data_IF_539490313380
#
_entry.id   IF_539490313380
#
_cell.length_a   1.000
_cell.length_b   1.000
_cell.length_c   1.000
_cell.angle_alpha   90.00
_cell.angle_beta   90.00
_cell.angle_gamma   90.00
#
_symmetry.space_group_name_H-M   'P 1'
#
loop_
_entity.id
_entity.type
_entity.pdbx_description
1 polymer ?
#
# COMPACT_ATOMS: atom_id res chain seq x y z
N UNK A 1 60.64 -54.16 21.24
CA UNK A 1 60.14 -52.78 20.77
C UNK A 1 60.22 -51.70 19.79
N UNK A 2 59.49 -51.54 19.50
CA UNK A 2 59.54 -50.62 18.54
C UNK A 2 59.87 -49.00 18.98
N UNK A 3 60.89 -48.66 19.13
CA UNK A 3 61.10 -46.50 19.86
C UNK A 3 60.56 -46.09 18.70
N UNK A 4 59.27 -45.13 19.43
CA UNK A 4 59.02 -44.05 18.99
C UNK A 4 60.01 -42.97 18.98
N UNK A 5 60.33 -42.19 17.75
CA UNK A 5 61.00 -41.57 17.70
C UNK A 5 60.35 -39.80 18.11
N UNK A 6 60.93 -38.73 18.24
CA UNK A 6 60.30 -37.54 18.90
C UNK A 6 59.46 -36.91 17.70
N UNK A 7 59.61 -37.23 16.33
CA UNK A 7 58.86 -36.74 15.23
C UNK A 7 57.36 -37.64 15.23
N UNK A 8 57.64 -38.92 15.61
CA UNK A 8 56.50 -39.49 15.72
C UNK A 8 55.39 -39.50 17.04
N UNK A 9 56.03 -39.00 17.64
CA UNK A 9 55.00 -38.43 18.80
C UNK A 9 54.71 -37.05 18.58
N UNK A 10 55.33 -36.04 18.20
CA UNK A 10 54.64 -35.05 17.60
C UNK A 10 53.35 -35.07 16.99
N UNK A 11 53.77 -35.71 15.63
CA UNK A 11 52.78 -36.31 14.55
C UNK A 11 51.25 -36.63 15.63
N UNK A 12 51.53 -37.67 16.23
CA UNK A 12 50.59 -38.24 16.54
C UNK A 12 49.83 -37.28 17.65
N UNK A 13 50.61 -36.26 18.50
CA UNK A 13 50.21 -35.42 19.60
C UNK A 13 49.28 -34.39 18.37
N UNK A 14 49.48 -33.89 17.34
CA UNK A 14 49.11 -32.74 16.31
C UNK A 14 47.71 -33.53 16.04
N UNK A 15 47.60 -34.81 15.21
CA UNK A 15 46.93 -35.80 15.05
C UNK A 15 45.65 -35.61 15.96
N UNK A 16 45.64 -36.23 17.20
CA UNK A 16 45.09 -36.21 18.71
C UNK A 16 44.22 -34.72 18.60
N UNK A 17 45.41 -33.55 18.59
CA UNK A 17 44.48 -32.09 18.71
C UNK A 17 43.50 -32.05 17.73
N UNK A 18 43.42 -32.35 16.47
CA UNK A 18 42.87 -32.20 15.49
C UNK A 18 41.76 -32.68 15.49
N UNK A 19 41.47 -33.94 16.25
CA UNK A 19 40.61 -34.95 16.48
C UNK A 19 39.65 -34.26 17.97
N UNK A 20 40.25 -33.86 18.87
CA UNK A 20 39.81 -33.47 19.51
C UNK A 20 38.75 -32.20 19.63
N UNK A 21 39.55 -31.30 18.27
CA UNK A 21 38.77 -30.21 17.97
C UNK A 21 37.15 -30.54 17.23
N UNK A 22 37.67 -31.52 16.38
CA UNK A 22 36.37 -32.05 15.73
C UNK A 22 35.43 -32.04 16.48
N UNK A 23 35.93 -33.23 17.70
CA UNK A 23 34.74 -33.69 18.49
C UNK A 23 34.12 -32.84 19.27
N UNK A 24 34.29 -31.52 19.61
CA UNK A 24 34.11 -30.42 20.46
C UNK A 24 33.68 -29.46 19.55
N UNK A 25 33.64 -29.20 18.03
CA UNK A 25 32.94 -28.44 17.03
C UNK A 25 31.34 -29.51 17.22
N UNK A 26 31.93 -30.82 17.00
CA UNK A 26 30.32 -31.57 16.97
C UNK A 26 29.64 -31.45 17.94
N UNK A 27 30.17 -31.52 18.98
CA UNK A 27 29.48 -31.59 20.17
C UNK A 27 28.55 -29.52 20.48
N UNK A 28 29.91 -28.99 19.83
CA UNK A 28 28.91 -27.61 20.09
C UNK A 28 27.31 -26.98 18.91
N UNK A 29 27.72 -28.19 17.59
CA UNK A 29 26.89 -28.38 16.71
C UNK A 29 25.76 -29.44 17.40
N UNK A 30 25.44 -30.28 17.67
CA UNK A 30 24.48 -31.02 18.42
C UNK A 30 23.79 -30.26 19.30
N UNK A 31 24.40 -29.31 20.54
CA UNK A 31 23.90 -28.50 21.08
C UNK A 31 22.91 -27.65 20.63
N UNK A 32 23.76 -27.10 19.53
CA UNK A 32 22.70 -25.70 18.60
C UNK A 32 21.72 -26.85 17.68
N UNK A 33 21.25 -27.53 17.13
CA UNK A 33 20.47 -28.16 16.81
C UNK A 33 19.41 -29.02 18.31
N UNK A 34 19.69 -29.54 18.92
CA UNK A 34 19.08 -29.61 20.31
C UNK A 34 18.12 -28.16 20.69
N UNK A 35 18.73 -27.27 20.49
CA UNK A 35 18.84 -25.87 21.20
C UNK A 35 17.42 -25.57 20.03
N UNK A 36 17.41 -25.63 19.03
CA UNK A 36 16.52 -25.48 17.84
C UNK A 36 15.60 -26.71 17.48
N UNK A 37 15.58 -27.59 18.17
CA UNK A 37 14.31 -28.39 17.57
C UNK A 37 13.21 -28.18 19.05
N UNK A 38 14.02 -28.02 20.41
CA UNK A 38 13.20 -27.62 21.48
C UNK A 38 12.51 -25.69 21.18
N UNK A 39 13.01 -25.06 20.05
CA UNK A 39 12.42 -23.85 19.73
C UNK A 39 11.46 -24.42 19.04
N UNK A 40 11.51 -25.30 18.20
CA UNK A 40 10.13 -25.46 17.08
C UNK A 40 9.46 -26.64 17.53
N UNK A 41 9.29 -27.60 19.02
CA UNK A 41 8.39 -27.97 19.85
C UNK A 41 7.33 -26.80 20.37
N UNK A 42 8.13 -26.12 21.06
CA UNK A 42 7.68 -25.10 21.75
C UNK A 42 6.58 -23.70 20.63
N UNK A 43 7.05 -23.89 19.54
CA UNK A 43 6.57 -23.10 18.57
C UNK A 43 5.38 -24.09 18.13
N UNK A 44 5.87 -25.48 18.14
CA UNK A 44 4.25 -26.26 17.44
C UNK A 44 3.25 -25.98 18.62
N UNK A 45 3.53 -26.01 20.25
CA UNK A 45 2.86 -26.24 21.07
C UNK A 45 1.68 -25.28 21.33
N UNK A 46 2.27 -24.15 20.71
CA UNK A 46 1.64 -22.40 20.93
C UNK A 46 0.63 -22.32 19.54
N UNK A 47 0.91 -22.54 18.43
CA UNK A 47 -0.06 -23.35 17.02
C UNK A 47 -0.95 -23.90 17.50
N UNK A 48 -1.24 -25.31 18.12
CA UNK A 48 -1.91 -26.07 18.83
C UNK A 48 -2.69 -25.24 19.85
N UNK A 49 -2.09 -24.96 20.86
CA UNK A 49 -3.09 -24.02 21.47
C UNK A 49 -3.87 -23.13 20.61
N UNK A 50 -3.60 -22.95 19.87
CA UNK A 50 -3.87 -21.31 18.96
C UNK A 50 -4.99 -21.75 17.90
N UNK A 51 -5.20 -23.06 17.46
CA UNK A 51 -6.03 -23.73 16.65
C UNK A 51 -7.29 -24.04 17.94
N UNK A 52 -6.93 -24.86 19.08
CA UNK A 52 -8.04 -25.12 19.88
C UNK A 52 -9.11 -24.06 20.34
N UNK A 53 -8.51 -23.20 20.59
CA UNK A 53 -9.04 -21.58 20.94
C UNK A 53 -9.45 -20.98 19.82
N UNK A 54 -9.03 -21.35 18.59
CA UNK A 54 -9.96 -20.84 17.00
C UNK A 54 -11.22 -21.63 17.08
N UNK A 55 -10.90 -23.42 17.38
CA UNK A 55 -12.27 -23.79 17.55
C UNK A 55 -13.38 -23.98 17.95
N UNK A 56 -12.81 -23.44 19.42
CA UNK A 56 -14.03 -23.05 20.25
C UNK A 56 -14.98 -21.85 20.24
N UNK A 57 -14.17 -20.07 19.83
CA UNK A 57 -14.43 -19.09 19.51
C UNK A 57 -15.36 -19.67 18.34
N UNK A 58 -15.16 -20.45 17.38
CA UNK A 58 -15.74 -21.15 16.41
C UNK A 58 -17.33 -21.72 16.62
N UNK A 59 -17.28 -22.46 17.65
CA UNK A 59 -17.99 -22.97 18.15
C UNK A 59 -19.25 -22.16 18.93
N UNK A 60 -18.37 -21.06 19.97
CA UNK A 60 -19.65 -20.01 20.35
C UNK A 60 -19.93 -19.35 19.58
N UNK A 61 -19.41 -19.09 18.24
CA UNK A 61 -20.09 -18.20 17.55
C UNK A 61 -21.40 -18.64 16.46
N UNK A 62 -20.91 -19.95 16.62
CA UNK A 62 -22.18 -21.04 16.11
C UNK A 62 -23.48 -20.59 16.87
N UNK A 63 -22.96 -20.83 18.30
CA UNK A 63 -24.00 -20.84 19.36
C UNK A 63 -24.80 -19.78 19.47
N UNK A 64 -24.13 -18.28 19.19
CA UNK A 64 -24.26 -17.13 18.98
C UNK A 64 -25.75 -17.02 18.22
N UNK A 65 -24.97 -17.15 17.11
CA UNK A 65 -25.67 -17.15 15.42
C UNK A 65 -27.19 -17.93 15.69
N UNK A 66 -27.24 -19.62 16.57
CA UNK A 66 -28.32 -20.07 16.35
C UNK A 66 -29.85 -19.07 17.52
N UNK A 67 -29.23 -18.64 18.96
CA UNK A 67 -29.92 -17.61 19.75
C UNK A 67 -30.18 -16.59 18.84
N UNK A 68 -29.44 -15.82 17.90
CA UNK A 68 -29.81 -14.68 17.38
C UNK A 68 -30.94 -15.19 16.81
N UNK A 69 -30.80 -16.43 15.69
CA UNK A 69 -31.91 -16.95 14.33
C UNK A 69 -33.19 -17.05 15.48
N UNK A 70 -33.30 -17.61 16.61
CA UNK A 70 -33.82 -18.12 17.40
C UNK A 70 -35.16 -16.66 17.81
N UNK A 71 -34.59 -15.57 18.62
CA UNK A 71 -34.92 -14.53 18.80
C UNK A 71 -35.51 -13.87 17.73
N UNK A 72 -35.13 -13.78 16.38
CA UNK A 72 -35.73 -12.78 15.63
C UNK A 72 -36.79 -13.58 14.75
N UNK A 73 -37.06 -15.32 15.06
CA UNK A 73 -38.19 -16.09 14.87
C UNK A 73 -39.37 -15.74 15.53
N UNK A 74 -38.76 -15.62 16.93
CA UNK A 74 -40.24 -15.47 18.02
C UNK A 74 -40.43 -14.27 17.61
N UNK A 75 -39.15 -12.84 17.72
CA UNK A 75 -39.51 -11.06 16.75
C UNK A 75 -40.69 -11.40 15.79
N UNK A 76 -40.56 -12.21 14.74
CA UNK A 76 -41.36 -11.82 13.77
C UNK A 76 -42.70 -12.88 13.90
N UNK A 77 -43.27 -13.76 15.11
CA UNK A 77 -44.52 -14.18 15.21
C UNK A 77 -45.43 -13.49 16.42
N UNK A 78 -44.45 -12.18 17.35
CA UNK A 78 -45.49 -11.39 17.80
C UNK A 78 -45.89 -10.17 17.25
N UNK A 79 -44.66 -9.73 15.74
CA UNK A 79 -45.35 -9.10 14.77
C UNK A 79 -46.43 -9.45 13.96
N UNK A 80 -46.68 -11.02 13.69
CA UNK A 80 -47.63 -11.64 13.39
C UNK A 80 -48.96 -11.65 14.11
N UNK A 81 -48.83 -11.49 15.23
CA UNK A 81 -49.73 -11.46 16.10
C UNK A 81 -50.07 -10.25 16.34
N UNK A 82 -49.70 -9.24 16.81
CA UNK A 82 -49.69 -7.46 16.87
C UNK A 82 -50.32 -7.64 15.66
N UNK A 83 -50.14 -7.50 14.77
CA UNK A 83 -51.46 -7.15 13.48
C UNK A 83 -52.28 -7.66 13.35
N UNK A 84 -52.10 -9.24 13.80
CA UNK A 84 -53.55 -9.69 13.81
C UNK A 84 -55.26 -8.96 15.15
N UNK A 85 -54.47 -8.70 15.93
CA UNK A 85 -54.92 -7.81 17.01
C UNK A 85 -55.32 -6.94 16.54
N UNK A 86 -54.61 -5.75 15.22
CA UNK A 86 -55.05 -4.54 15.14
C UNK A 86 -55.81 -4.98 14.20
N UNK A 87 -56.23 -5.77 13.34
CA UNK A 87 -57.29 -6.23 12.36
C UNK A 87 -58.52 -6.33 12.81
N UNK A 88 -58.48 -7.24 13.95
CA UNK A 88 -59.73 -7.24 15.11
C UNK A 88 -60.43 -5.86 15.72
N UNK A 89 -59.32 -4.86 16.12
CA UNK A 89 -59.73 -3.73 16.46
C UNK A 89 -60.16 -3.04 15.40
N UNK A 90 -60.04 -2.62 14.38
CA UNK A 90 -60.38 -1.74 13.20
C UNK A 90 -61.96 -2.22 12.80
N UNK A 91 -61.51 -3.87 12.73
CA UNK A 91 -63.49 -4.98 12.45
C UNK A 91 -64.68 -4.43 13.74
N UNK A 92 -63.85 -3.99 15.10
CA UNK A 92 -64.83 -3.39 15.96
C UNK A 92 -65.03 -1.58 15.50
N UNK A 93 -64.50 -0.58 15.40
CA UNK A 93 -64.92 0.49 14.97
C UNK A 93 -65.19 0.87 13.91
N UNK A 94 -65.15 0.37 12.59
CA UNK A 94 -65.98 -0.08 11.53
C UNK A 94 -67.91 -0.45 11.86
N UNK A 95 -68.09 -0.97 12.57
CA UNK A 95 -69.51 -1.54 12.97
C UNK A 95 -70.63 0.05 13.53
N UNK A 96 -69.40 1.02 14.05
CA UNK A 96 -70.70 1.69 14.64
C UNK A 96 -70.58 3.49 13.47
N UNK A 97 -69.87 3.00 12.34
CA UNK A 97 -70.17 4.34 11.25
C UNK A 97 -71.14 4.19 10.43
N UNK A 98 -71.87 3.44 10.07
CA UNK A 98 -72.80 3.31 8.88
C UNK A 98 -74.43 3.79 8.96
N UNK A 99 -74.21 5.13 9.14
CA UNK A 99 -75.34 6.39 9.29
C UNK A 99 -75.03 7.18 8.20
N UNK A 100 -75.19 6.83 7.11
CA UNK A 100 -75.53 8.29 6.37
C UNK A 100 -74.69 8.70 4.71
N UNK A 101 -75.67 8.21 4.02
CA UNK A 101 -75.34 9.28 2.65
C UNK A 101 -74.39 8.93 1.67
N UNK A 102 -74.63 9.08 0.45
CA UNK A 102 -75.26 9.19 -0.50
C UNK A 102 -74.77 9.55 -1.99
N UNK A 103 -74.57 8.56 -2.92
CA UNK A 103 -74.42 9.00 -4.61
C UNK A 103 -73.86 9.97 -5.37
N UNK A 104 -73.28 9.32 -6.29
CA UNK A 104 -73.28 10.03 -7.69
C UNK A 104 -71.84 10.27 -8.59
N UNK A 105 -71.88 9.10 -9.97
CA UNK A 105 -71.24 10.28 -11.22
C UNK A 105 -69.65 10.04 -10.82
N UNK A 106 -68.81 10.24 -11.85
CA UNK A 106 -69.02 9.34 -13.39
C UNK A 106 -68.47 10.79 -14.53
N UNK A 107 -67.16 9.90 -15.35
CA UNK A 107 -67.00 10.23 -16.62
C UNK A 107 -66.41 11.96 -16.79
N UNK A 108 -65.61 11.75 -17.98
CA UNK A 108 -64.56 11.79 -18.85
C UNK A 108 -63.63 12.68 -19.73
N UNK A 109 -62.90 12.44 -20.92
CA UNK A 109 -62.66 13.22 -22.06
C UNK A 109 -61.67 14.10 -21.78
N UNK A 110 -60.28 14.23 -22.75
CA UNK A 110 -59.77 14.12 -24.21
C UNK A 110 -59.82 15.28 -24.58
N UNK A 111 -58.78 16.22 -25.40
CA UNK A 111 -57.78 15.78 -26.00
C UNK A 111 -56.94 17.21 -27.14
N UNK A 112 -55.83 16.77 -27.33
CA UNK A 112 -54.85 17.90 -28.53
C UNK A 112 -53.73 18.95 -28.36
N UNK A 113 -52.82 18.75 -28.72
CA UNK A 113 -51.83 19.46 -29.82
C UNK A 113 -51.83 20.98 -29.70
N UNK A 114 -50.62 21.63 -30.09
CA UNK A 114 -49.33 21.14 -30.48
C UNK A 114 -48.41 22.49 -30.37
N UNK A 115 -47.17 22.43 -31.35
CA UNK A 115 -46.12 23.68 -31.23
C UNK A 115 -45.98 24.52 -32.51
N UNK A 116 -44.71 25.40 -32.47
CA UNK A 116 -44.42 26.32 -33.46
C UNK A 116 -44.65 28.01 -33.05
N UNK A 117 -44.32 29.09 -33.62
CA UNK A 117 -42.50 29.44 -33.89
C UNK A 117 -42.04 30.25 -34.37
N UNK A 118 -41.08 30.88 -34.23
CA UNK A 118 -40.42 31.91 -34.55
C UNK A 118 -41.05 33.40 -35.46
N UNK A 119 -40.22 34.32 -35.15
CA UNK A 119 -39.14 35.50 -35.16
C UNK A 119 -39.24 37.08 -35.37
N UNK A 120 -37.43 37.37 -34.08
CA UNK A 120 -37.12 38.95 -35.08
C UNK A 120 -38.19 40.05 -34.65
N UNK A 121 -37.89 41.30 -34.59
CA UNK A 121 -36.90 42.39 -35.18
C UNK A 121 -36.54 43.54 -33.67
N UNK A 122 -35.56 43.87 -34.14
CA UNK A 122 -34.46 45.10 -34.12
C UNK A 122 -34.96 46.43 -33.12
N UNK A 123 -33.70 46.97 -32.49
CA UNK A 123 -33.47 48.89 -32.76
C UNK A 123 -34.64 49.67 -32.07
N UNK A 124 -34.63 50.37 -31.14
CA UNK A 124 -33.05 51.28 -30.97
C UNK A 124 -33.54 52.15 -29.27
N UNK A 125 -32.16 52.95 -29.65
CA UNK A 125 -31.58 53.80 -28.15
C UNK A 125 -32.29 54.40 -26.80
N UNK A 126 -31.34 55.41 -26.44
CA UNK A 126 -31.54 56.27 -25.28
C UNK A 126 -31.02 56.46 -23.84
N UNK A 127 -29.99 56.36 -23.30
CA UNK A 127 -29.45 57.78 -22.23
C UNK A 127 -30.23 57.76 -20.83
N UNK A 128 -29.20 57.72 -20.18
CA UNK A 128 -29.57 58.40 -18.74
C UNK A 128 -29.29 57.25 -17.48
N UNK A 129 -28.83 58.58 -16.33
CA UNK A 129 -28.25 58.16 -14.77
C UNK A 129 -29.48 57.24 -14.17
N UNK A 130 -28.78 56.16 -13.24
CA UNK A 130 -29.11 56.36 -12.14
C UNK A 130 -28.24 55.40 -10.88
N UNK A 131 -27.68 55.38 -9.86
CA UNK A 131 -26.97 54.57 -8.57
C UNK A 131 -27.80 53.59 -8.71
N UNK A 132 -27.76 52.74 -8.77
CA UNK A 132 -27.64 51.80 -7.41
C UNK A 132 -26.24 50.31 -7.23
N UNK A 133 -25.98 50.54 -5.75
CA UNK A 133 -25.06 49.70 -5.24
C UNK A 133 -25.09 48.22 -5.29
N UNK A 134 -24.62 48.11 -6.77
CA UNK A 134 -24.09 45.92 -6.62
C UNK A 134 -23.07 46.32 -5.45
N UNK A 135 -23.35 45.68 -4.17
CA UNK A 135 -22.16 44.73 -3.37
C UNK A 135 -21.68 44.03 -4.17
N UNK A 136 -20.36 44.21 -5.07
CA UNK A 136 -19.61 43.11 -5.43
C UNK A 136 -19.11 42.70 -4.05
N UNK A 137 -19.08 42.19 -3.24
CA UNK A 137 -18.43 41.13 -2.26
C UNK A 137 -17.75 40.16 -3.23
N UNK A 138 -16.77 40.80 -3.83
CA UNK A 138 -15.36 40.02 -3.83
C UNK A 138 -15.22 38.84 -3.09
N UNK A 139 -15.63 37.62 -2.45
CA UNK A 139 -15.59 36.87 -1.67
C UNK A 139 -13.84 36.86 -1.85
N UNK A 140 -12.80 37.34 -0.83
CA UNK A 140 -11.54 37.11 -1.22
C UNK A 140 -11.23 35.98 -0.84
N UNK A 141 -10.59 35.38 -2.01
CA UNK A 141 -10.24 33.97 -2.65
C UNK A 141 -9.01 34.55 -1.95
N UNK A 142 -8.84 34.45 -0.63
CA UNK A 142 -7.71 34.23 0.36
C UNK A 142 -6.42 32.80 -0.28
N UNK A 143 -5.78 33.21 -1.14
CA UNK A 143 -5.11 32.00 -1.82
C UNK A 143 -4.12 31.59 -0.50
N UNK A 144 -4.95 29.91 -0.60
CA UNK A 144 -4.82 28.70 0.11
C UNK A 144 -3.41 28.36 0.49
N UNK A 145 -2.56 29.48 1.02
CA UNK A 145 -1.45 29.16 1.15
C UNK A 145 -0.84 28.05 1.74
N UNK A 146 -0.74 26.69 1.28
CA UNK A 146 -0.19 25.85 1.76
C UNK A 146 1.56 25.67 2.49
N UNK A 147 1.29 25.39 3.59
CA UNK A 147 2.93 25.23 4.57
C UNK A 147 3.04 23.68 4.78
N UNK A 148 4.22 23.66 4.47
CA UNK A 148 5.63 22.64 4.40
C UNK A 148 4.98 22.10 5.95
N UNK A 149 5.58 21.30 6.54
CA UNK A 149 5.40 20.43 7.77
C UNK A 149 6.26 21.44 8.86
N UNK A 150 6.46 22.45 8.54
CA UNK A 150 7.51 23.53 9.60
C UNK A 150 6.70 24.62 9.29
N UNK A 151 5.73 24.70 8.64
CA UNK A 151 4.76 26.12 8.87
C UNK A 151 5.18 26.69 7.50
N UNK A 152 6.57 26.89 7.24
CA UNK A 152 6.79 27.25 5.91
C UNK A 152 6.25 27.51 4.59
N UNK A 153 5.85 28.52 4.16
CA UNK A 153 5.28 28.66 2.62
C UNK A 153 6.07 27.50 1.30
N UNK A 154 5.24 26.44 0.80
CA UNK A 154 5.91 25.81 0.15
C UNK A 154 5.21 26.24 -1.51
N UNK A 155 5.85 26.09 -2.31
CA UNK A 155 5.27 26.33 -3.66
C UNK A 155 5.22 25.01 -4.65
N UNK A 156 3.83 25.12 -5.28
CA UNK A 156 3.01 23.99 -5.70
C UNK A 156 2.59 23.87 -7.01
N UNK A 157 2.29 22.64 -7.53
CA UNK A 157 1.53 22.77 -8.91
C UNK A 157 0.02 23.42 -8.53
N UNK A 158 -0.42 24.13 -9.89
CA UNK A 158 -1.72 24.71 -9.73
C UNK A 158 -2.86 23.49 -9.06
N UNK A 159 -2.72 22.39 -9.80
CA UNK A 159 -3.27 21.32 -9.82
C UNK A 159 -3.65 20.86 -8.23
N UNK A 160 -2.00 20.48 -7.33
CA UNK A 160 -1.93 20.56 -6.10
C UNK A 160 -3.08 21.26 -5.63
N UNK A 161 -2.71 22.80 -5.53
CA UNK A 161 -3.47 23.63 -5.45
C UNK A 161 -5.35 23.28 -4.88
N UNK A 162 -5.91 23.01 -6.06
CA UNK A 162 -6.59 23.19 -6.98
C UNK A 162 -7.48 21.83 -6.03
N UNK A 163 -6.38 20.68 -5.91
CA UNK A 163 -6.66 19.14 -5.16
C UNK A 163 -7.16 19.63 -3.32
N UNK A 164 -5.95 20.30 -2.90
CA UNK A 164 -6.18 20.85 -1.26
C UNK A 164 -7.48 21.87 -1.05
N UNK A 165 -7.90 23.14 -1.59
CA UNK A 165 -9.09 23.50 -2.04
C UNK A 165 -10.27 22.55 -1.76
N UNK A 166 -10.34 21.91 -2.85
CA UNK A 166 -11.32 21.08 -3.03
C UNK A 166 -11.57 20.04 -1.96
N UNK A 167 -10.46 19.44 -1.35
CA UNK A 167 -10.21 18.73 -0.04
C UNK A 167 -10.92 19.45 1.40
N UNK A 168 -9.95 20.42 1.27
CA UNK A 168 -10.24 21.48 2.71
C UNK A 168 -11.95 21.57 2.80
N UNK A 169 -12.77 22.20 1.49
CA UNK A 169 -14.12 22.38 1.61
C UNK A 169 -15.05 21.08 1.75
N UNK A 170 -14.48 20.06 1.62
CA UNK A 170 -15.21 18.78 1.97
C UNK A 170 -14.79 18.29 3.48
N UNK A 171 -13.45 17.90 3.71
CA UNK A 171 -13.18 17.38 4.83
C UNK A 171 -12.16 18.57 5.15
N UNK A 172 -12.78 19.50 6.25
CA UNK A 172 -12.27 20.74 6.64
C UNK A 172 -11.13 20.06 8.24
N UNK A 173 -11.66 18.79 9.15
CA UNK A 173 -10.95 18.27 10.01
C UNK A 173 -9.97 17.00 9.54
N UNK A 174 -10.26 16.80 7.93
CA UNK A 174 -9.27 15.68 7.02
C UNK A 174 -8.06 16.23 7.52
N UNK A 175 -7.00 15.02 7.64
CA UNK A 175 -5.66 14.84 8.13
C UNK A 175 -4.82 13.62 7.01
N UNK A 176 -5.28 13.65 5.84
CA UNK A 176 -4.98 12.33 4.34
C UNK A 176 -5.98 12.71 3.31
N UNK A 177 -4.98 13.32 2.62
CA UNK A 177 -6.00 13.24 1.56
C UNK A 177 -5.30 12.02 0.10
N UNK A 178 -6.54 10.95 0.20
CA UNK A 178 -6.45 9.59 -0.63
C UNK A 178 -5.94 9.98 -2.11
N UNK A 179 -5.04 9.77 -2.58
CA UNK A 179 -5.16 10.11 -4.45
C UNK A 179 -5.02 8.64 -5.01
N UNK A 180 -4.84 7.74 -4.47
CA UNK A 180 -5.34 6.86 -5.20
C UNK A 180 -6.09 6.56 -6.17
N UNK A 181 -6.49 5.94 -7.15
CA UNK A 181 -7.24 5.78 -8.27
C UNK A 181 -8.61 5.27 -7.89
N UNK A 182 -8.14 4.53 -6.67
CA UNK A 182 -9.63 3.66 -6.60
C UNK A 182 -10.14 4.40 -4.85
N UNK A 183 -9.68 5.14 -4.39
CA UNK A 183 -10.08 6.16 -3.41
C UNK A 183 -11.64 6.62 -3.35
N UNK A 184 -12.41 6.60 -2.46
CA UNK A 184 -13.49 7.64 -2.38
C UNK A 184 -13.44 8.97 -2.81
N UNK A 185 -12.29 9.53 -2.15
CA UNK A 185 -12.12 11.24 -2.74
C UNK A 185 -11.98 10.91 -3.99
N UNK A 186 -11.00 10.57 -4.58
CA UNK A 186 -10.51 10.33 -6.09
C UNK A 186 -11.97 10.08 -6.96
N UNK A 187 -12.34 9.36 -6.76
CA UNK A 187 -13.30 8.90 -7.70
C UNK A 187 -14.34 9.58 -7.74
N UNK A 188 -15.15 10.26 -6.52
CA UNK A 188 -16.69 10.89 -6.21
C UNK A 188 -16.50 12.21 -5.95
N UNK A 189 -14.84 12.14 -5.74
CA UNK A 189 -15.25 13.95 -5.13
C UNK A 189 -14.26 15.16 -6.05
N UNK A 190 -13.38 14.17 -6.86
CA UNK A 190 -12.40 15.25 -7.30
C UNK A 190 -13.15 15.39 -8.88
N UNK A 191 -13.05 16.43 -9.35
CA UNK A 191 -13.54 16.93 -10.90
C UNK A 191 -12.51 16.17 -11.61
N UNK A 192 -12.99 15.68 -12.83
CA UNK A 192 -12.38 15.18 -13.81
C UNK A 192 -11.15 15.61 -14.95
N UNK A 193 -11.55 16.77 -14.80
CA UNK A 193 -10.27 17.75 -15.40
C UNK A 193 -9.47 17.63 -14.36
N UNK A 194 -9.43 17.65 -12.72
CA UNK A 194 -8.65 18.07 -12.43
C UNK A 194 -7.62 16.71 -11.67
N UNK A 195 -8.47 15.52 -11.85
CA UNK A 195 -8.24 14.11 -11.77
C UNK A 195 -6.98 14.01 -13.03
N UNK A 196 -7.99 14.62 -14.11
CA UNK A 196 -6.52 13.99 -15.42
C UNK A 196 -5.32 15.06 -15.42
N UNK A 197 -5.54 16.44 -14.64
CA UNK A 197 -4.16 16.81 -14.62
C UNK A 197 -3.56 16.30 -13.91
N UNK A 198 -3.93 15.98 -12.72
CA UNK A 198 -3.23 15.32 -11.52
C UNK A 198 -2.28 13.92 -12.04
N UNK A 199 -3.16 13.09 -12.82
CA UNK A 199 -2.68 12.05 -13.24
C UNK A 199 -1.63 12.17 -14.46
N UNK A 200 -1.77 13.42 -15.42
CA UNK A 200 -0.68 13.70 -15.79
C UNK A 200 0.29 14.02 -15.45
N UNK A 201 0.35 14.84 -14.41
CA UNK A 201 1.59 15.29 -13.66
C UNK A 201 2.37 14.59 -13.12
N UNK A 202 1.19 13.48 -12.36
CA UNK A 202 2.08 11.75 -12.21
C UNK A 202 2.98 11.14 -12.72
N UNK A 203 2.17 10.79 -14.00
CA UNK A 203 3.17 9.93 -15.35
C UNK A 203 4.13 10.71 -15.72
N UNK A 204 3.83 12.00 -16.05
CA UNK A 204 5.40 12.49 -16.38
C UNK A 204 6.25 12.81 -15.30
N UNK A 205 5.45 12.31 -13.82
CA UNK A 205 6.76 12.25 -12.89
C UNK A 205 7.49 10.65 -12.82
N UNK A 206 6.49 9.85 -12.77
CA UNK A 206 6.82 8.50 -12.60
C UNK A 206 7.53 7.40 -13.69
N UNK A 207 7.15 7.99 -15.77
CA UNK A 207 7.05 7.40 -16.69
C UNK A 207 8.58 7.64 -16.74
N UNK A 208 8.79 9.24 -16.73
CA UNK A 208 10.30 9.48 -16.96
C UNK A 208 11.62 9.02 -15.92
N UNK A 209 11.00 8.18 -14.75
CA UNK A 209 11.81 7.52 -13.68
C UNK A 209 12.79 6.24 -15.07
N UNK A 210 12.20 5.85 -15.44
CA UNK A 210 12.25 4.41 -16.03
C UNK A 210 13.47 4.74 -17.23
N UNK A 211 14.94 4.59 -17.27
CA UNK A 211 15.80 4.86 -18.42
C UNK A 211 14.82 4.28 -19.79
N UNK A 212 15.03 4.75 -21.12
CA UNK A 212 14.44 4.39 -22.30
C UNK A 212 15.04 2.99 -22.50
N UNK A 213 16.11 3.20 -22.70
CA UNK A 213 17.31 1.79 -22.52
C UNK A 213 16.68 0.61 -21.71
N UNK A 214 16.69 0.71 -20.38
CA UNK A 214 16.44 -0.09 -19.50
C UNK A 214 14.58 -0.60 -20.09
N UNK A 215 13.60 0.44 -20.22
CA UNK A 215 12.75 -0.16 -20.96
C UNK A 215 12.73 -1.38 -22.52
N UNK A 216 13.29 -0.50 -23.31
CA UNK A 216 13.59 -1.25 -24.60
C UNK A 216 14.60 -3.23 -24.08
N UNK A 217 15.40 -2.90 -23.39
CA UNK A 217 15.39 -4.08 -22.64
C UNK A 217 14.87 -5.10 -21.85
N UNK A 218 14.00 -4.21 -21.21
CA UNK A 218 12.95 -5.61 -20.41
C UNK A 218 12.37 -5.80 -21.53
N UNK A 219 11.80 -5.07 -22.69
CA UNK A 219 11.07 -5.43 -24.12
C UNK A 219 11.54 -6.65 -24.94
N UNK A 220 12.72 -6.61 -25.39
CA UNK A 220 13.46 -7.11 -25.78
C UNK A 220 13.72 -8.71 -24.95
N UNK A 221 14.13 -8.83 -23.74
CA UNK A 221 14.37 -9.74 -22.99
C UNK A 221 13.48 -10.67 -23.07
N UNK A 222 11.85 -9.72 -22.31
CA UNK A 222 10.44 -11.00 -22.27
C UNK A 222 9.97 -10.70 -23.21
N UNK A 223 10.54 -10.77 -24.43
CA UNK A 223 9.56 -10.95 -25.83
C UNK A 223 10.27 -12.48 -26.23
N UNK A 224 11.17 -13.05 -25.71
CA UNK A 224 11.65 -13.99 -26.08
C UNK A 224 10.77 -15.07 -25.63
N UNK A 225 10.62 -16.17 -26.89
CA UNK A 225 9.31 -17.34 -26.57
C UNK A 225 10.39 -18.30 -26.69
N UNK A 226 10.72 -18.64 -24.83
CA UNK A 226 11.93 -19.61 -24.67
C UNK A 226 11.52 -20.69 -23.44
N UNK A 227 11.63 -21.70 -23.28
CA UNK A 227 11.42 -23.05 -22.95
C UNK A 227 11.90 -22.44 -21.08
N UNK A 228 11.47 -23.11 -20.29
CA UNK A 228 12.08 -23.06 -18.82
C UNK A 228 13.54 -23.45 -18.99
N UNK A 229 13.73 -24.47 -19.62
CA UNK A 229 15.20 -24.45 -19.43
C UNK A 229 16.35 -23.65 -20.24
N UNK A 230 15.63 -23.10 -21.54
CA UNK A 230 16.50 -21.95 -22.23
C UNK A 230 16.19 -20.44 -21.49
N UNK A 231 15.24 -20.38 -20.65
CA UNK A 231 15.17 -19.15 -19.70
C UNK A 231 16.31 -19.18 -18.67
N UNK A 232 16.60 -20.68 -18.21
CA UNK A 232 17.90 -20.90 -17.00
C UNK A 232 19.25 -20.51 -18.01
N UNK A 233 19.41 -20.62 -19.01
CA UNK A 233 20.89 -20.04 -19.71
C UNK A 233 20.58 -18.95 -19.67
N UNK A 234 19.40 -18.18 -20.24
CA UNK A 234 19.61 -16.71 -20.61
C UNK A 234 19.51 -15.90 -19.23
N UNK A 235 19.50 -16.57 -18.05
CA UNK A 235 19.58 -15.71 -17.03
C UNK A 235 21.09 -15.82 -16.49
N UNK A 236 21.13 -16.93 -16.69
CA UNK A 236 22.92 -17.56 -15.96
C UNK A 236 23.79 -16.80 -17.16
N UNK A 237 23.94 -16.55 -18.36
CA UNK A 237 24.34 -15.64 -18.89
C UNK A 237 24.38 -14.20 -19.27
N UNK A 238 22.98 -13.55 -18.59
CA UNK A 238 22.50 -12.49 -18.96
C UNK A 238 23.66 -11.20 -18.00
N UNK A 239 23.82 -10.45 -19.12
CA UNK A 239 24.74 -9.36 -19.17
C UNK A 239 24.03 -8.22 -18.93
N UNK A 240 24.54 -7.02 -18.22
CA UNK A 240 24.17 -5.66 -18.65
C UNK A 240 25.15 -5.38 -20.03
N UNK A 241 23.97 -4.44 -21.16
CA UNK A 241 24.01 -4.37 -22.16
C UNK A 241 25.20 -2.98 -22.34
N UNK A 242 24.89 -2.19 -21.17
CA UNK A 242 25.15 -0.94 -20.56
C UNK A 242 26.04 -1.10 -19.42
N UNK A 243 27.79 -1.41 -19.73
CA UNK A 243 28.70 -1.56 -18.17
C UNK A 243 28.55 -0.61 -16.92
N UNK A 244 28.22 0.50 -17.58
CA UNK A 244 28.43 1.88 -16.57
C UNK A 244 27.04 2.91 -16.53
N UNK A 245 26.04 2.04 -17.07
CA UNK A 245 24.74 2.66 -16.08
C UNK A 245 24.22 1.90 -15.42
N UNK A 246 24.27 2.54 -14.00
CA UNK A 246 24.15 1.69 -12.46
C UNK A 246 23.03 1.19 -12.58
N UNK A 247 21.74 2.01 -12.92
CA UNK A 247 20.50 1.33 -13.21
C UNK A 247 20.26 0.01 -13.91
N UNK A 248 20.98 0.13 -14.79
CA UNK A 248 20.58 -1.14 -15.78
C UNK A 248 21.46 -2.13 -15.65
N UNK A 249 22.70 -2.13 -14.62
CA UNK A 249 23.35 -3.15 -14.16
C UNK A 249 22.84 -3.49 -12.70
N UNK A 250 21.64 -2.85 -12.13
CA UNK A 250 21.05 -3.31 -10.94
C UNK A 250 19.90 -4.14 -11.47
N UNK A 251 18.99 -3.28 -12.25
CA UNK A 251 18.22 -4.40 -13.29
C UNK A 251 18.51 -5.53 -13.60
N UNK A 252 19.20 -6.14 -14.34
CA UNK A 252 20.18 -7.12 -14.22
C UNK A 252 20.49 -8.09 -13.21
N UNK A 253 20.73 -7.57 -12.61
CA UNK A 253 21.13 -7.96 -11.09
C UNK A 253 19.74 -8.16 -10.34
N UNK A 254 18.82 -7.51 -10.09
CA UNK A 254 17.38 -8.19 -9.86
C UNK A 254 16.67 -9.28 -10.59
N UNK A 255 16.74 -9.04 -11.75
CA UNK A 255 16.35 -10.24 -13.01
C UNK A 255 17.30 -11.29 -12.57
N UNK A 256 18.20 -11.98 -12.22
CA UNK A 256 19.10 -12.98 -12.39
C UNK A 256 18.92 -13.00 -10.79
N UNK A 257 18.42 -12.33 -9.40
CA UNK A 257 17.80 -12.93 -8.59
C UNK A 257 16.66 -13.42 -8.53
N UNK A 258 15.86 -12.83 -9.01
CA UNK A 258 14.15 -12.88 -8.62
C UNK A 258 13.73 -13.69 -9.86
N UNK A 259 13.99 -13.16 -11.29
CA UNK A 259 13.21 -14.07 -12.07
C UNK A 259 13.12 -16.01 -12.00
N UNK A 260 14.75 -16.51 -11.80
CA UNK A 260 14.57 -17.99 -11.46
C UNK A 260 13.61 -18.37 -10.80
N UNK A 261 12.58 -18.17 -9.84
CA UNK A 261 11.30 -18.62 -8.86
C UNK A 261 10.78 -18.52 -9.71
N UNK A 262 10.05 -17.50 -10.13
CA UNK A 262 9.31 -17.72 -11.62
C UNK A 262 8.92 -18.61 -12.69
N UNK A 263 10.21 -18.81 -13.22
CA UNK A 263 10.65 -19.94 -14.47
C UNK A 263 9.78 -21.04 -13.48
N UNK A 264 10.80 -21.55 -12.46
CA UNK A 264 10.26 -23.05 -12.06
C UNK A 264 9.23 -23.01 -10.86
N UNK A 265 8.14 -21.74 -10.70
CA UNK A 265 6.85 -22.11 -10.63
C UNK A 265 6.04 -22.38 -11.66
N UNK A 266 6.45 -22.12 -13.23
CA UNK A 266 5.65 -22.20 -14.18
C UNK A 266 5.85 -23.37 -15.00
N UNK A 267 6.80 -24.04 -14.19
CA UNK A 267 7.05 -25.28 -14.84
C UNK A 267 6.38 -26.31 -14.39
N UNK A 268 5.99 -25.85 -13.26
CA UNK A 268 4.73 -26.84 -12.44
C UNK A 268 3.48 -27.23 -13.09
N UNK A 269 3.27 -26.13 -13.99
CA UNK A 269 1.80 -26.35 -14.57
C UNK A 269 0.64 -26.49 -13.44
N UNK A 270 -0.28 -27.32 -13.51
CA UNK A 270 -1.13 -26.84 -12.45
C UNK A 270 -1.10 -26.95 -11.05
N UNK A 271 0.24 -27.61 -11.02
CA UNK A 271 1.04 -27.38 -9.40
C UNK A 271 1.80 -26.45 -9.49
N UNK A 272 1.66 -25.06 -10.19
CA UNK A 272 2.14 -23.80 -10.15
C UNK A 272 1.37 -22.93 -9.18
N UNK A 273 2.32 -22.79 -7.87
CA UNK A 273 1.47 -21.75 -6.79
C UNK A 273 1.28 -20.47 -7.00
N UNK A 274 1.26 -19.74 -8.29
CA UNK A 274 0.44 -18.60 -8.70
C UNK A 274 -0.57 -18.92 -9.33
N UNK A 275 -0.71 -20.24 -9.73
CA UNK A 275 -2.15 -20.23 -9.82
C UNK A 275 -2.96 -20.99 -9.11
N UNK A 276 -2.44 -22.29 -8.85
CA UNK A 276 -3.07 -22.76 -7.63
C UNK A 276 -3.53 -22.03 -6.16
N UNK A 277 -3.91 -21.25 -6.02
CA UNK A 277 -3.67 -20.32 -4.73
C UNK A 277 -4.42 -21.00 -3.55
N UNK A 278 -5.01 -22.28 -3.50
CA UNK A 278 -5.18 -22.44 -2.56
C UNK A 278 -4.62 -22.88 -1.86
N UNK A 279 -3.40 -23.48 -2.36
CA UNK A 279 -2.28 -24.32 -1.75
C UNK A 279 -1.17 -23.64 -0.83
N UNK A 280 -1.35 -22.10 -0.77
CA UNK A 280 -0.55 -21.20 -0.32
C UNK A 280 -0.73 -20.38 0.35
N UNK A 281 -0.87 -20.44 2.17
CA UNK A 281 -1.05 -19.30 2.78
C UNK A 281 0.04 -18.37 3.63
N UNK A 282 1.45 -19.11 2.93
CA UNK A 282 2.38 -17.40 3.41
C UNK A 282 3.34 -17.80 2.19
N UNK A 283 3.46 -18.86 1.55
CA UNK A 283 5.06 -18.97 0.26
C UNK A 283 5.11 -17.79 -0.22
N UNK A 284 3.48 -17.19 -0.90
CA UNK A 284 3.39 -16.38 -2.24
C UNK A 284 4.56 -15.01 -1.85
N UNK A 285 4.56 -13.81 -1.24
CA UNK A 285 4.72 -13.14 -0.50
C UNK A 285 6.26 -13.14 -0.26
N UNK A 286 6.70 -14.32 0.26
CA UNK A 286 8.28 -15.16 0.81
C UNK A 286 8.70 -15.37 -0.59
N UNK A 287 8.24 -15.65 -1.65
CA UNK A 287 8.92 -16.38 -2.94
C UNK A 287 8.81 -15.85 -3.93
N UNK A 288 7.71 -14.46 -4.14
CA UNK A 288 7.61 -13.86 -5.42
C UNK A 288 7.90 -12.39 -5.16
N UNK A 289 6.92 -11.73 -4.03
CA UNK A 289 6.81 -10.51 -4.11
C UNK A 289 8.30 -10.01 -2.81
N UNK A 290 8.35 -10.13 -2.06
CA UNK A 290 9.51 -9.36 -1.18
C UNK A 290 10.58 -9.92 -1.47
N UNK A 291 11.15 -11.10 -2.35
CA UNK A 291 12.54 -11.37 -2.94
C UNK A 291 12.84 -10.42 -3.80
N UNK A 292 11.56 -9.49 -4.61
CA UNK A 292 11.50 -8.41 -5.80
C UNK A 292 12.06 -7.44 -5.24
N UNK A 293 11.47 -7.13 -3.71
CA UNK A 293 10.88 -5.47 -3.26
C UNK A 293 12.75 -5.74 -2.36
N UNK A 294 12.69 -6.55 -2.01
CA UNK A 294 14.79 -6.67 -1.22
C UNK A 294 15.30 -6.23 -2.72
N UNK A 295 15.38 -7.22 -3.55
CA UNK A 295 15.86 -6.63 -5.17
C UNK A 295 16.72 -5.45 -5.20
N UNK A 296 15.06 -4.67 -5.51
CA UNK A 296 15.20 -3.39 -6.23
C UNK A 296 15.39 -2.09 -4.96
N UNK A 297 15.10 -2.23 -3.92
CA UNK A 297 15.31 -1.47 -2.82
C UNK A 297 16.56 -1.47 -2.46
N UNK A 298 17.64 -2.84 -2.35
CA UNK A 298 18.83 -3.05 -2.35
C UNK A 298 19.83 -2.35 -3.08
N UNK A 299 19.56 -2.67 -4.76
CA UNK A 299 20.66 -2.54 -5.79
C UNK A 299 20.15 -0.67 -6.34
N UNK A 300 18.65 -0.27 -6.17
CA UNK A 300 18.32 0.75 -6.78
C UNK A 300 18.44 1.80 -5.59
N UNK A 301 17.99 1.86 -4.27
CA UNK A 301 18.01 2.29 -3.20
C UNK A 301 19.14 2.36 -2.17
N UNK A 302 19.83 1.68 -1.85
CA UNK A 302 20.90 0.90 -0.93
C UNK A 302 19.90 1.22 0.27
N UNK A 303 18.37 0.78 0.82
CA UNK A 303 17.57 0.33 1.30
C UNK A 303 17.49 -1.23 1.45
N UNK A 304 18.13 -1.41 2.99
CA UNK A 304 17.89 -2.58 3.87
C UNK A 304 16.47 -3.59 4.11
N UNK A 305 15.98 -4.35 3.39
CA UNK A 305 14.45 -4.64 3.46
C UNK A 305 14.57 -5.75 4.34
N UNK A 306 13.83 -5.84 5.43
CA UNK A 306 13.52 -7.24 6.64
C UNK A 306 12.07 -8.02 5.52
N UNK A 307 11.64 -8.90 5.49
CA UNK A 307 10.36 -9.56 5.30
C UNK A 307 9.92 -10.73 6.48
N UNK A 308 8.66 -11.21 6.86
CA UNK A 308 8.36 -11.72 7.39
C UNK A 308 7.75 -10.77 8.26
N UNK A 309 6.97 -11.44 9.67
CA UNK A 309 6.49 -10.83 11.06
C UNK A 309 7.42 -9.82 12.14
N UNK A 310 7.54 -8.45 10.75
CA UNK A 310 8.54 -7.63 11.52
C UNK A 310 7.59 -6.60 12.42
N UNK A 311 8.50 -6.48 13.31
CA UNK A 311 8.20 -5.39 14.75
C UNK A 311 8.93 -4.26 14.82
N UNK A 312 8.12 -2.75 15.17
CA UNK A 312 9.34 -1.67 14.91
C UNK A 312 8.49 -0.60 16.13
N UNK A 313 9.45 -0.19 16.96
CA UNK A 313 9.23 0.80 17.83
C UNK A 313 8.37 1.88 17.03
N UNK A 314 8.66 2.24 15.61
CA UNK A 314 8.14 3.05 14.58
C UNK A 314 6.31 2.77 14.21
N UNK A 315 5.60 1.60 14.53
CA UNK A 315 4.74 1.23 14.25
C UNK A 315 3.89 1.81 15.40
N UNK A 316 2.45 2.09 14.72
CA UNK A 316 1.22 1.96 15.66
C UNK A 316 0.80 0.68 16.45
N UNK A 317 0.53 0.98 17.62
CA UNK A 317 -0.07 -0.29 18.34
C UNK A 317 0.41 -1.55 18.48
N UNK A 318 1.85 -1.79 18.39
CA UNK A 318 2.29 -2.55 18.03
C UNK A 318 2.47 -3.58 16.74
N UNK A 319 1.50 -3.15 15.65
CA UNK A 319 1.52 -4.04 14.54
C UNK A 319 2.76 -3.96 13.86
N UNK A 320 2.60 -5.55 13.34
CA UNK A 320 3.40 -6.37 12.61
C UNK A 320 3.15 -5.90 11.03
N UNK A 321 4.51 -5.27 10.18
CA UNK A 321 4.42 -5.31 8.65
C UNK A 321 4.94 -7.09 8.41
N UNK A 322 4.56 -7.45 7.22
CA UNK A 322 4.94 -8.13 6.45
C UNK A 322 6.34 -7.71 5.86
N UNK A 323 6.88 -6.87 5.89
CA UNK A 323 8.05 -6.24 5.16
C UNK A 323 7.85 -4.79 5.46
N UNK A 324 9.48 -4.43 5.76
CA UNK A 324 9.77 -2.87 6.28
C UNK A 324 11.11 -2.55 5.68
N UNK A 325 11.50 -1.53 5.05
CA UNK A 325 12.82 -1.14 4.67
C UNK A 325 13.58 0.23 5.41
N UNK A 326 14.99 -0.05 5.64
CA UNK A 326 15.53 1.04 6.93
C UNK A 326 16.69 1.31 5.56
N UNK A 327 17.01 2.57 5.97
CA UNK A 327 18.27 3.12 5.40
C UNK A 327 19.21 2.38 5.81
N UNK A 328 20.15 2.39 5.50
CA UNK A 328 21.94 1.33 5.77
C UNK A 328 22.72 2.25 6.43
N UNK A 329 22.16 4.11 6.51
CA UNK A 329 22.96 4.65 6.83
C UNK A 329 23.36 4.80 8.82
N UNK A 330 23.53 5.81 9.12
CA UNK A 330 24.10 6.12 10.79
C UNK A 330 22.46 6.57 11.50
N UNK A 331 21.61 7.00 10.78
CA UNK A 331 20.48 7.31 10.65
C UNK A 331 18.98 5.96 11.52
N UNK A 332 19.69 4.96 9.76
CA UNK A 332 18.54 4.02 9.79
C UNK A 332 17.01 3.94 10.04
N UNK A 333 16.77 4.77 9.32
CA UNK A 333 15.53 5.52 9.31
C UNK A 333 14.74 4.48 8.76
N UNK A 334 13.32 3.78 8.88
CA UNK A 334 12.11 3.22 8.09
C UNK A 334 11.94 3.93 7.40
N UNK A 335 12.11 3.58 6.03
CA UNK A 335 11.26 4.22 4.81
C UNK A 335 10.29 3.76 4.03
N UNK A 336 9.87 2.15 4.47
CA UNK A 336 9.61 1.47 3.51
C UNK A 336 8.51 0.51 4.39
N UNK A 337 7.34 0.33 4.46
CA UNK A 337 6.14 -0.13 5.12
C UNK A 337 5.61 -1.08 4.25
N UNK A 338 5.53 -2.93 4.23
CA UNK A 338 4.48 -3.18 3.66
C UNK A 338 3.34 -4.30 4.34
N UNK A 339 2.24 -4.63 3.75
CA UNK A 339 1.44 -5.79 4.08
C UNK A 339 1.12 -6.73 2.64
N UNK A 340 1.50 -8.11 3.07
CA UNK A 340 0.94 -8.43 2.43
C UNK A 340 -0.84 -9.56 2.35
N UNK A 341 -1.83 -9.59 2.01
CA UNK A 341 -2.40 -10.99 2.11
C UNK A 341 -2.58 -11.79 1.15
N UNK A 342 -3.35 -13.13 1.55
CA UNK A 342 -2.54 -14.23 0.98
C UNK A 342 -3.79 -13.99 -0.05
N UNK A 343 -3.79 -14.97 -1.23
CA UNK A 343 -4.17 -14.84 -2.26
C UNK A 343 -6.18 -15.04 -2.50
N UNK A 344 -6.80 -15.92 -1.50
CA UNK A 344 -7.47 -16.02 -1.76
C UNK A 344 -8.67 -15.19 0.01
N UNK A 345 -8.00 -14.30 0.12
CA UNK A 345 -8.48 -13.02 0.90
C UNK A 345 -9.87 -12.42 0.59
N UNK A 346 -10.71 -12.42 1.62
CA UNK A 346 -11.41 -11.18 1.19
C UNK A 346 -11.22 -9.43 1.16
N UNK A 347 -12.42 -9.03 -0.03
CA UNK A 347 -12.26 -7.83 -0.01
C UNK A 347 -12.29 -6.56 1.18
N UNK A 348 -12.53 -7.12 1.73
CA UNK A 348 -12.63 -5.99 3.50
C UNK A 348 -11.34 -6.06 3.90
N UNK A 349 -10.43 -7.11 3.99
CA UNK A 349 -8.80 -6.70 3.92
C UNK A 349 -7.66 -6.00 3.06
N UNK A 350 -8.62 -5.98 2.15
CA UNK A 350 -7.63 -5.02 1.13
C UNK A 350 -7.50 -3.56 1.76
N UNK A 351 -9.01 -3.37 2.53
CA UNK A 351 -9.65 -1.94 2.79
C UNK A 351 -8.40 -1.87 4.43
N UNK A 352 -8.77 -2.96 5.30
CA UNK A 352 -7.70 -2.65 6.32
C UNK A 352 -6.54 -2.60 6.29
N UNK A 353 -6.08 -3.46 5.35
CA UNK A 353 -4.02 -3.20 5.11
C UNK A 353 -4.32 -1.70 4.60
N UNK A 354 -4.78 -1.04 3.86
CA UNK A 354 -4.50 0.01 3.30
C UNK A 354 -4.48 1.00 4.95
N UNK A 355 -5.92 0.83 5.11
CA UNK A 355 -5.78 1.63 6.27
C UNK A 355 -4.42 1.50 7.88
N UNK A 356 -4.29 0.40 7.90
CA UNK A 356 -3.16 -0.07 8.55
C UNK A 356 -1.98 0.72 8.09
N UNK A 357 -1.47 0.04 6.70
CA UNK A 357 -0.19 1.05 6.22
C UNK A 357 -0.19 2.48 6.07
N UNK A 358 -1.21 3.30 5.80
CA UNK A 358 -1.72 4.74 5.68
C UNK A 358 -1.40 5.12 7.14
N UNK A 359 -1.74 4.59 8.03
CA UNK A 359 -1.65 4.90 9.43
C UNK A 359 0.19 4.71 10.34
N UNK A 360 0.86 3.43 9.39
CA UNK A 360 1.79 3.76 9.38
C UNK A 360 2.88 4.01 9.14
N UNK A 361 2.37 4.78 7.82
CA UNK A 361 3.47 5.86 6.74
C UNK A 361 3.28 6.95 7.51
N UNK A 362 2.24 7.51 7.76
CA UNK A 362 2.22 8.52 8.81
C UNK A 362 2.90 8.70 9.95
N UNK A 363 3.02 7.66 10.51
CA UNK A 363 3.43 8.15 11.77
C UNK A 363 5.24 7.68 11.98
N UNK A 364 5.47 6.94 10.44
CA UNK A 364 7.24 7.47 10.23
C UNK A 364 7.60 8.22 9.54
N UNK A 365 6.82 8.94 9.02
CA UNK A 365 6.89 10.31 8.53
C UNK A 365 6.87 10.90 9.34
N UNK A 366 6.17 11.01 10.86
CA UNK A 366 6.33 12.01 11.94
C UNK A 366 7.31 11.68 12.62
N UNK A 367 7.62 10.77 12.66
CA UNK A 367 8.48 10.44 13.51
C UNK A 367 10.29 11.01 13.16
N UNK A 368 10.32 10.17 11.80
CA UNK A 368 11.39 11.01 10.89
C UNK A 368 11.75 12.20 11.33
N UNK A 369 10.69 13.42 11.01
CA UNK A 369 10.99 14.50 11.16
C UNK A 369 11.34 15.22 12.34
N UNK A 370 10.66 14.67 13.66
CA UNK A 370 10.60 14.68 14.91
C UNK A 370 11.93 14.08 15.70
N UNK A 371 12.63 13.11 14.96
CA UNK A 371 13.79 12.58 15.33
C UNK A 371 14.73 13.83 14.62
N UNK A 372 14.95 13.89 13.21
CA UNK A 372 15.97 14.93 12.33
C UNK A 372 15.93 15.96 13.13
N UNK A 373 15.21 16.22 13.49
CA UNK A 373 14.79 18.36 14.39
C UNK A 373 15.59 18.28 15.59
N UNK A 374 15.12 17.05 16.51
CA UNK A 374 15.25 16.46 17.66
C UNK A 374 16.88 16.51 17.61
N UNK A 375 17.76 15.81 16.79
CA UNK A 375 19.11 15.83 16.40
C UNK A 375 19.81 16.87 15.75
N UNK A 376 19.32 18.18 15.60
CA UNK A 376 19.93 19.63 15.15
C UNK A 376 20.44 19.08 13.52
N UNK A 377 19.52 18.47 12.53
CA UNK A 377 19.95 18.21 11.29
C UNK A 377 18.82 18.71 10.64
N UNK A 378 19.25 19.35 8.92
CA UNK A 378 18.10 19.41 8.59
C UNK A 378 17.34 18.64 7.93
N UNK A 379 15.90 19.06 7.52
CA UNK A 379 15.20 18.03 7.21
C UNK A 379 15.66 17.73 5.16
N UNK A 380 14.94 16.49 4.55
CA UNK A 380 16.04 16.40 3.20
C UNK A 380 14.99 17.59 2.30
N UNK A 381 15.53 18.31 1.23
CA UNK A 381 14.99 18.49 1.13
C UNK A 381 13.09 17.93 -0.27
N UNK A 382 13.53 16.52 -0.28
CA UNK A 382 12.59 15.57 -0.71
C UNK A 382 12.67 14.66 0.37
N UNK A 383 11.73 14.36 1.05
CA UNK A 383 10.46 13.60 2.33
C UNK A 383 9.43 12.68 1.73
N UNK A 384 9.72 11.37 1.50
CA UNK A 384 8.13 10.50 1.32
C UNK A 384 9.00 9.64 2.28
N UNK A 385 7.72 8.48 2.77
CA UNK A 385 7.62 7.25 2.84
C UNK A 385 6.93 6.28 2.62
N UNK A 386 7.05 4.88 2.32
CA UNK A 386 6.51 4.21 1.19
C UNK A 386 6.11 3.31 1.46
N UNK A 387 4.29 3.26 1.46
CA UNK A 387 3.61 2.08 1.55
C UNK A 387 3.34 1.18 -0.11
N UNK A 388 3.84 0.02 0.80
CA UNK A 388 3.46 -1.47 -0.59
C UNK A 388 2.45 -2.12 -0.04
N UNK A 389 1.44 -2.71 -0.70
CA UNK A 389 -0.04 -3.78 -0.89
C UNK A 389 0.52 -4.86 -1.88
N UNK A 390 0.52 -5.99 -0.97
CA UNK A 390 0.22 -7.30 -2.19
C UNK A 390 -0.44 -7.66 -1.62
N UNK A 391 -1.66 -7.94 -2.59
CA UNK A 391 -3.47 -8.25 -2.29
C UNK A 391 -3.98 -9.44 -3.73
N UNK A 392 -3.81 -10.65 -3.54
CA UNK A 392 -4.54 -11.22 -4.17
C UNK A 392 -3.20 -11.93 -5.33
N UNK A 393 -2.98 -11.09 -6.34
CA UNK A 393 -1.77 -11.45 -6.96
C UNK A 393 -1.00 -10.13 -7.86
N UNK A 394 -2.17 -9.21 -7.26
CA UNK A 394 -1.52 -7.50 -7.28
C UNK A 394 -0.64 -7.07 -6.42
N UNK A 395 0.62 -6.03 -6.88
CA UNK A 395 1.12 -5.31 -6.17
C UNK A 395 0.37 -3.86 -6.29
N UNK A 396 0.60 -3.30 -5.13
CA UNK A 396 -0.03 -1.55 -5.01
C UNK A 396 1.41 -1.11 -4.85
N UNK A 397 2.29 -0.27 -5.24
CA UNK A 397 2.80 0.64 -4.60
C UNK A 397 2.74 2.01 -4.52
N UNK A 398 3.15 2.77 -3.73
CA UNK A 398 2.47 4.26 -3.49
C UNK A 398 3.39 4.68 -2.00
N UNK A 399 3.50 5.99 -2.34
CA UNK A 399 3.77 6.52 -1.22
C UNK A 399 3.15 7.66 -0.46
N UNK A 400 3.49 8.08 0.67
CA UNK A 400 3.08 9.38 1.87
C UNK A 400 3.93 10.75 1.23
N UNK A 401 3.35 11.93 1.16
CA UNK A 401 3.97 13.11 1.30
C UNK A 401 3.51 14.27 2.56
N UNK A 402 3.78 15.33 2.71
CA UNK A 402 2.84 16.55 3.61
C UNK A 402 3.20 17.59 2.79
N UNK A 403 1.69 18.08 2.47
CA UNK A 403 2.05 18.99 1.56
C UNK A 403 0.49 20.22 2.42
N UNK A 404 0.85 20.58 3.28
CA UNK A 404 -0.49 21.45 4.63
C UNK A 404 -1.14 19.82 5.04
N UNK A 405 -1.17 19.01 4.43
CA UNK A 405 -1.91 17.92 5.22
C UNK A 405 -1.27 16.99 4.25
N UNK A 406 -1.26 15.13 4.76
CA UNK A 406 -0.32 14.10 4.66
C UNK A 406 -1.50 13.83 2.83
N UNK A 407 -0.76 13.55 2.00
CA UNK A 407 -1.09 13.15 0.69
C UNK A 407 -0.26 11.36 0.04
N UNK A 408 -1.62 10.43 -0.50
CA UNK A 408 -1.33 9.45 -0.48
C UNK A 408 -0.96 9.54 -1.67
N UNK A 409 -0.08 9.13 -2.59
CA UNK A 409 -0.02 9.28 -4.10
C UNK A 409 0.38 7.38 -4.22
N UNK A 410 -0.28 6.44 -4.98
CA UNK A 410 -0.36 5.57 -5.76
C UNK A 410 0.53 6.07 -6.91
N UNK A 411 2.09 5.57 -6.95
CA UNK A 411 2.86 5.46 -7.74
C UNK A 411 2.86 4.43 -9.13
N UNK A 412 2.74 2.80 -9.00
CA UNK A 412 1.71 2.17 -10.15
C UNK A 412 1.59 0.75 -9.47
N UNK A 413 0.35 0.42 -9.86
CA UNK A 413 0.04 -1.09 -9.76
C UNK A 413 0.11 -2.08 -10.97
N UNK A 414 0.11 -3.87 -10.46
CA UNK A 414 0.40 -4.44 -11.83
C UNK A 414 0.00 -5.92 -11.31
N UNK A 415 -0.15 -6.80 -11.29
CA UNK A 415 -0.83 -8.05 -11.23
C UNK A 415 0.86 -9.03 -11.62
N UNK A 416 1.52 -10.10 -10.88
CA UNK A 416 2.23 -10.61 -10.95
C UNK A 416 2.28 -11.50 -12.13
N UNK A 417 3.26 -12.11 -12.98
CA UNK A 417 3.02 -12.67 -14.24
C UNK A 417 2.93 -14.71 -13.34
N UNK A 418 1.86 -15.01 -14.03
CA UNK A 418 1.51 -16.20 -13.40
C UNK A 418 2.15 -17.78 -14.08
N UNK A 419 2.71 -17.67 -15.19
CA UNK A 419 2.66 -18.61 -16.90
C UNK A 419 3.47 -18.22 -17.72
N UNK A 420 4.07 -19.04 -18.76
CA UNK A 420 4.89 -18.71 -19.28
C UNK A 420 3.87 -18.08 -20.92
N UNK A 421 2.98 -17.68 -20.64
CA UNK A 421 1.95 -17.04 -21.68
C UNK A 421 1.52 -15.47 -21.20
N UNK A 422 1.77 -15.38 -19.98
CA UNK A 422 2.01 -13.78 -19.09
C UNK A 422 3.58 -13.32 -19.29
N UNK A 423 4.60 -14.40 -19.69
CA UNK A 423 6.35 -13.32 -19.90
C UNK A 423 6.73 -12.01 -19.72
N UNK A 424 5.21 -11.74 -21.15
CA UNK A 424 5.51 -10.33 -21.53
C UNK A 424 5.20 -8.95 -20.59
N UNK A 425 4.22 -9.55 -19.33
CA UNK A 425 3.44 -9.08 -18.43
C UNK A 425 5.12 -8.44 -17.43
N UNK A 426 5.72 -9.37 -17.29
CA UNK A 426 7.36 -8.93 -16.78
C UNK A 426 7.55 -7.57 -16.73
N UNK A 427 7.35 -7.03 -17.80
CA UNK A 427 8.12 -5.56 -18.39
C UNK A 427 7.07 -4.56 -17.43
N UNK A 428 6.02 -4.58 -17.28
CA UNK A 428 5.43 -4.03 -16.15
C UNK A 428 5.17 -4.39 -14.83
N UNK A 429 5.53 -5.52 -14.42
CA UNK A 429 6.12 -5.96 -13.06
C UNK A 429 7.50 -5.48 -12.50
N UNK A 430 8.50 -5.38 -13.58
CA UNK A 430 10.02 -5.07 -13.06
C UNK A 430 9.58 -3.11 -12.98
N UNK A 431 9.14 -3.08 -14.09
CA UNK A 431 9.25 -1.31 -14.24
C UNK A 431 7.66 -0.75 -12.89
N UNK A 432 7.39 -1.38 -12.40
CA UNK A 432 5.98 -0.90 -11.65
C UNK A 432 7.19 -1.01 -10.03
N UNK A 433 7.62 -1.73 -10.00
CA UNK A 433 8.65 -2.06 -8.83
C UNK A 433 10.17 -0.91 -8.64
N UNK A 434 10.59 -1.04 -9.99
CA UNK A 434 11.91 -0.34 -10.38
C UNK A 434 11.20 1.34 -10.19
N UNK A 435 10.20 1.99 -10.50
CA UNK A 435 9.76 3.25 -10.43
C UNK A 435 9.49 3.77 -8.88
N UNK A 436 9.00 2.63 -7.85
CA UNK A 436 8.92 3.15 -6.81
C UNK A 436 10.57 2.62 -6.41
N UNK A 437 11.00 2.10 -6.08
CA UNK A 437 12.33 1.88 -5.76
C UNK A 437 13.61 2.97 -5.71
N UNK A 438 13.29 3.81 -7.63
CA UNK A 438 13.95 5.27 -7.74
C UNK A 438 13.82 5.94 -6.89
N UNK A 439 12.04 5.77 -6.99
CA UNK A 439 11.28 7.50 -6.02
C UNK A 439 11.60 7.02 -4.33
N UNK A 440 12.33 5.70 -4.03
CA UNK A 440 13.40 5.51 -2.61
C UNK A 440 14.49 6.07 -3.04
N UNK A 441 15.29 6.08 -3.58
CA UNK A 441 16.33 6.70 -4.05
C UNK A 441 16.77 7.78 -3.88
N UNK A 442 15.65 8.58 -4.81
CA UNK A 442 15.72 10.18 -4.75
C UNK A 442 15.80 10.54 -3.26
N UNK A 443 15.06 9.96 -2.31
CA UNK A 443 14.55 10.49 -0.98
C UNK A 443 16.36 9.98 -0.07
N UNK A 444 16.24 8.67 -0.12
CA UNK A 444 17.98 8.67 0.29
C UNK A 444 19.29 9.73 0.19
N UNK A 445 19.08 10.25 -1.10
CA UNK A 445 19.83 10.53 -1.93
C UNK A 445 20.02 12.13 -1.50
N UNK A 446 18.31 12.54 -1.25
CA UNK A 446 18.12 13.96 -0.30
C UNK A 446 18.32 13.86 0.63
N UNK A 447 18.18 13.11 1.73
CA UNK A 447 18.85 12.84 3.13
C UNK A 447 20.48 12.90 2.61
N UNK A 448 21.16 12.16 2.25
CA UNK A 448 22.63 12.50 1.99
C UNK A 448 23.27 13.93 1.97
N UNK A 449 22.91 14.18 0.84
CA UNK A 449 22.51 16.23 0.25
C UNK A 449 22.01 17.12 1.94
N UNK A 450 21.55 16.35 2.63
CA UNK A 450 20.90 17.73 4.06
C UNK A 450 21.69 17.02 5.23
N UNK A 451 22.73 16.34 4.78
CA UNK A 451 24.06 15.87 6.11
C UNK A 451 25.24 16.24 5.44
N UNK A 452 25.12 16.93 4.65
CA UNK A 452 26.36 18.03 4.20
C UNK A 452 26.18 18.84 4.36
N UNK A 453 24.99 19.43 4.18
CA UNK A 453 25.04 21.10 5.15
C UNK A 453 25.10 21.36 5.98
N UNK A 454 24.71 22.76 6.26
CA UNK A 454 25.55 23.48 7.42
C UNK A 454 24.17 23.12 8.36
N UNK A 455 24.54 22.81 9.85
CA UNK A 455 23.69 22.68 10.74
C UNK A 455 22.36 23.68 11.26
N UNK A 456 21.14 23.66 11.78
CA UNK A 456 20.48 24.67 11.65
C UNK A 456 20.97 25.71 12.65
N UNK A 457 20.24 27.18 12.38
CA UNK A 457 20.86 27.92 13.16
C UNK A 457 19.73 27.58 14.52
N UNK A 458 20.23 28.30 16.21
CA UNK A 458 19.48 28.01 17.00
C UNK A 458 18.37 28.68 17.04
N UNK A 459 17.90 30.14 16.04
CA UNK A 459 16.95 30.03 15.62
C UNK A 459 15.43 28.91 15.25
N UNK A 460 16.61 28.85 14.16
CA UNK A 460 15.86 27.79 13.23
C UNK A 460 15.07 26.62 13.65
N UNK A 461 16.42 26.19 14.89
CA UNK A 461 15.91 24.92 15.31
C UNK A 461 14.68 24.99 16.52
N UNK A 462 14.64 26.33 17.36
CA UNK A 462 13.80 26.75 18.02
C UNK A 462 12.49 26.84 17.45
N UNK A 463 12.45 27.16 16.49
CA UNK A 463 11.16 27.44 15.75
C UNK A 463 10.65 26.05 15.26
N UNK A 464 11.17 25.69 14.79
CA UNK A 464 11.04 23.98 14.52
C UNK A 464 10.84 23.31 15.47
N UNK A 465 10.93 23.02 16.77
CA UNK A 465 10.57 22.73 18.01
C UNK A 465 9.37 23.02 18.47
N UNK A 466 9.07 24.64 18.25
CA UNK A 466 7.79 25.12 18.44
C UNK A 466 6.87 24.65 18.02
N UNK A 467 6.88 24.38 16.48
CA UNK A 467 5.77 23.45 15.82
C UNK A 467 5.49 21.71 15.29
N UNK A 468 6.59 21.66 16.34
CA UNK A 468 6.66 19.98 17.18
C UNK A 468 5.62 19.62 18.23
N UNK A 469 5.65 20.51 18.82
CA UNK A 469 4.51 20.44 20.19
C UNK A 469 3.05 20.61 20.14
N UNK A 470 3.25 21.74 19.15
CA UNK A 470 2.02 21.73 18.84
C UNK A 470 0.82 20.89 17.63
#
# INVERSE_FOLDING_TARGET
>A
CVHLTSENRHEIFENCKIDLRSIISSKSTLKRAKDKASKMENSAQRTFHREEAKMNATKNLKNAMKIFVNEKESLYETKLEARTYSKFTRHIEDTDAEVGRSYKRSRQSEDYHEETGEATTDEDVNASESLLQKNDKKEDIQDDVIKGILGNIVEYSDVTKEIFSIYKKQYPNGDLIDLRLNSAFFKKKLPNSTAISYLTEMDTITESLVPKNVHDFLVHLFSKNLTAKEWHCEIDDLRSPEKNDPVMNAVVRVIRRTLPQFIKAFSLEDQNPLINITTIEGAHLNSFVHPCLDAFLWYIANIHYEYGEITSKKHVNNNRADGAGFMTDVNKYQLVYVEGSRPVTKDDKEITDIEKITKNIKNIFAKIVKETIKNRRRLPETLYVFGGQSFRLRIHLFYIDYCGTYRLNEVDNTNLPRKFSEMKDFIYFYECVLKWALLVRNVTESFDKAKTEQRPSRLSYANALLQLND
#
